data_IF_850235819767
#
_entry.id   IF_850235819767
#
_cell.length_a   1.000
_cell.length_b   1.000
_cell.length_c   1.000
_cell.angle_alpha   90.00
_cell.angle_beta   90.00
_cell.angle_gamma   90.00
#
_symmetry.space_group_name_H-M   'P 1'
#
loop_
_entity.id
_entity.type
_entity.pdbx_description
1 polymer ?
#
# COMPACT_ATOMS: atom_id res chain seq x y z
N UNK A 1 -20.19 12.11 -6.49
CA UNK A 1 -19.47 12.57 -7.63
C UNK A 1 -19.39 12.59 -8.66
N UNK A 2 -20.11 11.07 -9.70
CA UNK A 2 -19.74 10.58 -10.62
C UNK A 2 -20.57 11.72 -11.71
N UNK A 3 -21.73 12.29 -10.54
CA UNK A 3 -22.90 13.36 -11.62
C UNK A 3 -22.05 14.59 -11.16
N UNK A 4 -21.54 14.79 -10.21
CA UNK A 4 -20.49 16.43 -10.34
C UNK A 4 -19.61 16.71 -11.48
N UNK A 5 -18.72 15.56 -11.57
CA UNK A 5 -18.01 15.21 -12.88
C UNK A 5 -18.87 14.96 -14.42
N UNK A 6 -20.19 14.88 -14.40
CA UNK A 6 -20.40 14.61 -15.90
C UNK A 6 -21.11 16.27 -15.86
N UNK A 7 -21.49 17.14 -15.07
CA UNK A 7 -21.91 18.29 -14.62
C UNK A 7 -21.15 19.38 -15.07
N UNK A 8 -20.02 19.14 -14.99
CA UNK A 8 -19.23 19.72 -15.48
C UNK A 8 -18.16 19.69 -16.43
N UNK A 9 -18.06 18.72 -17.05
CA UNK A 9 -17.56 18.23 -18.52
C UNK A 9 -19.02 18.90 -18.90
N UNK A 10 -19.90 18.65 -18.75
CA UNK A 10 -20.84 19.07 -20.04
C UNK A 10 -21.23 20.76 -20.47
N UNK A 11 -20.04 21.66 -18.95
CA UNK A 11 -20.26 23.27 -19.19
C UNK A 11 -18.97 23.64 -19.82
N UNK A 12 -18.12 22.77 -20.16
CA UNK A 12 -16.56 22.95 -21.41
C UNK A 12 -16.97 22.99 -22.25
N UNK A 13 -18.42 21.90 -23.05
CA UNK A 13 -18.32 21.73 -24.19
C UNK A 13 -19.52 22.69 -25.60
N UNK A 14 -19.59 24.02 -24.52
CA UNK A 14 -20.64 24.66 -25.11
C UNK A 14 -19.90 26.29 -25.79
N UNK A 15 -18.15 25.94 -25.51
CA UNK A 15 -17.70 27.16 -26.00
C UNK A 15 -16.52 26.61 -27.54
N UNK A 16 -17.33 27.10 -29.02
CA UNK A 16 -16.40 26.65 -29.79
C UNK A 16 -15.58 27.65 -30.31
N UNK A 17 -14.13 26.84 -29.39
CA UNK A 17 -12.73 27.87 -30.09
C UNK A 17 -12.46 27.24 -31.25
N UNK A 18 -12.08 28.28 -32.43
CA UNK A 18 -11.87 27.15 -34.13
C UNK A 18 -10.33 27.12 -33.52
N UNK A 19 -9.75 25.84 -33.72
CA UNK A 19 -8.31 25.99 -33.74
C UNK A 19 -7.55 26.79 -34.87
N UNK A 20 -6.75 27.37 -34.55
CA UNK A 20 -5.55 27.95 -35.16
C UNK A 20 -4.89 26.63 -35.63
N UNK A 21 -4.28 26.58 -36.34
CA UNK A 21 -3.30 25.79 -37.24
C UNK A 21 -2.40 25.73 -36.75
N UNK A 22 -1.17 25.50 -35.67
CA UNK A 22 0.36 25.90 -35.93
C UNK A 22 0.58 24.43 -36.35
N UNK A 23 1.46 24.96 -37.50
CA UNK A 23 2.24 24.48 -38.39
C UNK A 23 3.73 23.99 -37.27
N UNK A 24 3.90 22.02 -37.66
CA UNK A 24 4.64 21.81 -36.99
C UNK A 24 6.00 21.61 -37.27
N UNK A 25 6.59 22.53 -37.98
CA UNK A 25 7.76 22.43 -38.36
C UNK A 25 8.52 23.96 -38.16
N UNK A 26 8.61 24.25 -36.75
CA UNK A 26 9.73 25.41 -36.34
C UNK A 26 9.60 25.25 -34.36
N UNK A 27 9.89 24.34 -33.74
CA UNK A 27 10.41 24.18 -32.11
C UNK A 27 11.69 24.01 -32.19
N UNK A 28 12.25 25.21 -32.25
CA UNK A 28 13.87 25.54 -31.64
C UNK A 28 13.92 24.70 -30.23
N UNK A 29 15.01 23.89 -30.41
CA UNK A 29 15.31 23.11 -29.10
C UNK A 29 15.88 24.09 -28.27
N UNK A 30 15.06 24.38 -27.08
CA UNK A 30 15.20 25.93 -26.32
C UNK A 30 14.33 26.18 -25.01
N UNK A 31 13.18 26.46 -26.01
CA UNK A 31 12.39 26.73 -25.14
C UNK A 31 11.63 25.84 -23.78
N UNK A 32 12.44 26.43 -22.82
CA UNK A 32 12.21 25.79 -21.25
C UNK A 32 10.29 26.68 -20.93
N UNK A 33 9.47 25.20 -21.02
CA UNK A 33 8.08 24.55 -20.52
C UNK A 33 8.43 25.75 -18.91
N UNK A 34 7.47 26.62 -18.72
CA UNK A 34 7.35 27.28 -17.24
C UNK A 34 7.02 26.12 -16.43
N UNK A 35 8.53 26.49 -15.55
CA UNK A 35 7.69 25.51 -14.39
C UNK A 35 6.53 26.02 -13.94
N UNK A 36 5.41 24.99 -13.42
CA UNK A 36 3.80 25.23 -12.82
C UNK A 36 3.98 24.64 -11.51
N UNK A 37 4.02 25.32 -10.11
CA UNK A 37 4.02 24.42 -9.27
C UNK A 37 2.31 24.01 -9.14
N UNK A 38 2.89 22.87 -8.73
CA UNK A 38 1.37 22.13 -7.77
C UNK A 38 1.08 22.19 -6.60
N UNK A 39 0.09 22.59 -6.00
CA UNK A 39 -0.05 22.36 -4.28
C UNK A 39 0.21 20.66 -4.45
N UNK A 40 0.05 20.46 -2.53
CA UNK A 40 0.07 18.95 -2.49
C UNK A 40 -1.01 18.64 -2.63
N UNK A 41 -2.01 18.90 -2.34
CA UNK A 41 -3.34 18.86 -2.33
C UNK A 41 -3.72 18.27 -4.05
N UNK A 42 -3.53 19.02 -5.07
CA UNK A 42 -3.44 18.93 -6.44
C UNK A 42 -2.90 17.62 -6.83
N UNK A 43 -1.26 17.51 -6.57
CA UNK A 43 -0.82 16.00 -6.62
C UNK A 43 -1.00 15.22 -5.81
N UNK A 44 -1.58 14.81 -4.53
CA UNK A 44 -2.35 13.90 -4.26
C UNK A 44 -4.36 13.88 -4.93
N UNK A 45 -4.94 14.70 -5.63
CA UNK A 45 -5.96 14.95 -6.46
C UNK A 45 -6.04 13.58 -7.58
N UNK A 46 -4.44 14.90 -8.45
CA UNK A 46 -3.79 13.91 -9.34
C UNK A 46 -3.71 12.26 -9.36
N UNK A 47 -3.08 11.58 -8.23
CA UNK A 47 -3.05 10.68 -7.83
C UNK A 47 -3.68 9.60 -7.10
N UNK A 48 -5.22 10.11 -7.16
CA UNK A 48 -6.20 9.27 -6.63
C UNK A 48 -7.15 9.14 -7.92
N UNK A 49 -6.99 9.59 -8.71
CA UNK A 49 -7.78 9.21 -10.06
C UNK A 49 -7.58 7.72 -10.70
N UNK A 50 -9.12 7.28 -10.39
CA UNK A 50 -9.13 5.95 -10.55
C UNK A 50 -8.84 5.64 -12.53
N UNK A 51 -7.44 5.05 -12.03
CA UNK A 51 -6.74 4.49 -13.72
C UNK A 51 -8.02 3.62 -14.37
N UNK A 52 -8.87 2.78 -13.95
CA UNK A 52 -9.75 1.90 -15.01
C UNK A 52 -10.36 2.87 -15.60
N UNK A 53 -11.63 3.80 -14.71
CA UNK A 53 -12.12 4.77 -15.45
C UNK A 53 -11.59 5.71 -15.93
N UNK A 54 -10.33 6.22 -16.10
CA UNK A 54 -9.52 7.15 -16.76
C UNK A 54 -9.08 5.81 -18.20
N UNK A 55 -8.82 5.39 -18.26
CA UNK A 55 -7.90 4.07 -19.28
C UNK A 55 -8.95 4.48 -20.12
N UNK A 56 -10.33 3.40 -19.82
CA UNK A 56 -11.54 3.18 -20.72
C UNK A 56 -11.97 4.78 -20.71
N UNK A 57 -12.12 5.42 -20.31
CA UNK A 57 -12.54 6.96 -21.43
C UNK A 57 -11.61 7.22 -22.22
N UNK A 58 -10.20 6.60 -22.57
CA UNK A 58 -9.29 7.37 -23.40
C UNK A 58 -9.32 6.20 -24.56
N UNK A 59 -9.93 4.80 -24.30
CA UNK A 59 -10.54 3.72 -25.15
C UNK A 59 -9.19 3.00 -25.36
N UNK A 60 -8.51 2.71 -23.72
CA UNK A 60 -7.39 1.65 -23.90
C UNK A 60 -8.58 0.54 -23.10
N UNK A 61 -8.04 -0.87 -23.69
CA UNK A 61 -8.95 -2.29 -23.39
C UNK A 61 -8.25 -2.84 -22.12
N UNK A 62 -9.07 -2.80 -21.35
CA UNK A 62 -9.10 -3.63 -20.37
C UNK A 62 -9.57 -4.49 -19.92
N UNK A 63 -9.44 -5.57 -19.19
CA UNK A 63 -9.84 -7.06 -19.10
C UNK A 63 -9.78 -7.90 -17.57
N UNK A 64 -10.88 -8.07 -17.12
CA UNK A 64 -10.99 -8.08 -15.54
C UNK A 64 -10.26 -9.23 -15.32
N UNK A 65 -9.57 -9.81 -14.21
CA UNK A 65 -8.66 -10.26 -13.66
C UNK A 65 -9.44 -10.92 -12.09
N UNK A 66 -9.88 -11.15 -11.69
CA UNK A 66 -10.04 -11.27 -10.26
C UNK A 66 -10.87 -9.86 -9.89
N UNK A 67 -10.31 -9.04 -8.59
CA UNK A 67 -10.67 -8.03 -8.75
C UNK A 67 -9.98 -6.68 -9.15
N UNK A 68 -8.53 -6.93 -10.33
CA UNK A 68 -8.15 -6.12 -11.01
C UNK A 68 -7.99 -6.02 -12.84
N UNK A 69 -7.89 -5.44 -13.03
CA UNK A 69 -7.91 -5.20 -14.31
C UNK A 69 -6.46 -5.47 -15.50
N UNK A 70 -6.73 -6.11 -15.99
CA UNK A 70 -5.12 -6.02 -16.95
C UNK A 70 -5.06 -5.07 -17.97
N UNK A 71 -4.79 -4.41 -18.38
CA UNK A 71 -4.41 -3.57 -19.76
C UNK A 71 -3.64 -4.15 -20.32
N UNK A 72 -4.56 -3.85 -21.80
CA UNK A 72 -4.32 -4.90 -23.11
C UNK A 72 -4.02 -4.03 -24.13
N UNK A 73 -2.30 -4.15 -24.78
CA UNK A 73 -2.06 -3.17 -25.81
C UNK A 73 -1.06 -4.21 -26.57
N UNK A 74 -1.24 -3.45 -28.18
CA UNK A 74 -0.58 -3.83 -29.25
C UNK A 74 1.01 -3.14 -29.58
N UNK A 75 1.93 -3.47 -29.30
CA UNK A 75 3.40 -2.72 -30.15
C UNK A 75 3.73 -3.59 -31.47
N UNK A 76 4.75 -3.35 -31.76
CA UNK A 76 5.59 -4.07 -32.37
C UNK A 76 5.99 -5.47 -32.52
N UNK A 77 6.54 -5.47 -30.86
CA UNK A 77 6.64 -6.74 -30.14
C UNK A 77 5.78 -7.45 -30.18
N UNK A 78 4.30 -7.26 -30.34
CA UNK A 78 3.11 -8.11 -30.24
C UNK A 78 2.00 -7.75 -29.05
N UNK A 79 1.37 -8.62 -28.36
CA UNK A 79 0.41 -8.14 -27.65
C UNK A 79 1.45 -7.76 -26.08
N UNK A 80 0.85 -7.22 -25.07
CA UNK A 80 1.12 -7.06 -24.27
C UNK A 80 -0.29 -6.89 -23.08
N UNK A 81 -0.03 -7.83 -21.86
CA UNK A 81 -0.69 -7.85 -20.69
C UNK A 81 -0.44 -7.94 -19.57
N UNK A 82 0.93 -7.65 -19.23
CA UNK A 82 1.86 -7.48 -17.73
C UNK A 82 1.41 -6.73 -16.52
N UNK A 83 0.63 -5.24 -17.64
CA UNK A 83 0.04 -4.59 -16.39
C UNK A 83 -0.88 -4.83 -15.73
N UNK A 84 -1.39 -4.18 -14.45
CA UNK A 84 -2.89 -4.87 -13.82
C UNK A 84 -2.87 -3.50 -13.22
N UNK A 85 -4.16 -3.02 -13.11
CA UNK A 85 -4.61 -2.14 -12.64
C UNK A 85 -5.79 -1.97 -11.19
N UNK A 86 -5.78 -1.57 -10.42
CA UNK A 86 -6.30 -1.42 -9.15
C UNK A 86 -6.89 -0.15 -8.71
N UNK A 87 -8.05 0.76 -9.17
CA UNK A 87 -8.32 1.93 -8.42
C UNK A 87 -7.09 3.25 -9.44
N UNK A 88 -6.34 3.51 -8.34
CA UNK A 88 -5.63 4.45 -8.61
C UNK A 88 -4.29 4.52 -9.09
N UNK A 89 -3.94 2.80 -8.52
CA UNK A 89 -2.74 1.91 -8.92
C UNK A 89 -2.69 0.89 -9.83
N UNK A 90 -1.14 1.06 -10.02
CA UNK A 90 -0.84 -0.11 -11.34
C UNK A 90 0.40 -1.12 -10.69
N UNK A 91 0.48 -1.78 -11.54
CA UNK A 91 1.56 -2.59 -11.22
C UNK A 91 1.87 -3.65 -12.96
N UNK A 92 3.36 -3.34 -13.67
CA UNK A 92 3.86 -4.15 -14.12
C UNK A 92 4.66 -5.46 -14.05
N UNK A 93 4.33 -6.57 -14.10
CA UNK A 93 4.32 -7.51 -13.52
C UNK A 93 5.59 -8.03 -14.50
N UNK A 94 6.06 -7.86 -15.73
CA UNK A 94 7.59 -8.08 -16.76
C UNK A 94 8.44 -6.89 -16.21
N UNK A 95 8.22 -5.95 -15.83
CA UNK A 95 9.37 -4.81 -15.73
C UNK A 95 9.45 -4.71 -14.37
N UNK A 96 8.07 -4.82 -13.22
CA UNK A 96 8.33 -5.13 -11.81
C UNK A 96 8.12 -2.87 -11.30
N UNK A 97 7.92 -2.60 -12.35
CA UNK A 97 7.57 -1.33 -11.82
C UNK A 97 6.09 -1.39 -11.89
N UNK A 98 6.03 -0.47 -10.52
CA UNK A 98 3.99 0.09 -10.34
C UNK A 98 4.54 1.46 -8.99
N UNK A 99 3.11 2.10 -9.15
CA UNK A 99 2.84 3.23 -8.49
C UNK A 99 0.90 3.59 -8.59
N UNK A 100 1.03 4.74 -8.30
CA UNK A 100 0.00 5.86 -8.85
C UNK A 100 -0.16 6.02 -9.67
N UNK A 101 -1.34 7.08 -10.17
CA UNK A 101 -1.91 7.51 -11.31
C UNK A 101 -0.77 8.35 -12.35
N UNK A 102 -0.57 9.13 -11.38
CA UNK A 102 1.07 10.11 -12.10
C UNK A 102 2.10 9.46 -12.61
N UNK A 103 2.43 8.50 -11.81
CA UNK A 103 3.58 7.75 -12.41
C UNK A 103 3.35 6.69 -13.53
N UNK A 104 2.06 6.38 -13.57
CA UNK A 104 1.28 5.39 -14.69
C UNK A 104 1.79 6.74 -16.07
N UNK A 105 1.06 8.09 -15.78
CA UNK A 105 1.74 8.40 -17.00
C UNK A 105 2.64 9.02 -17.14
N UNK A 106 3.56 9.31 -16.66
CA UNK A 106 5.39 9.45 -16.90
C UNK A 106 5.72 7.47 -17.20
N UNK A 107 5.62 6.61 -16.92
CA UNK A 107 6.14 5.00 -17.54
C UNK A 107 5.56 4.91 -18.48
N UNK A 108 4.10 4.88 -18.91
CA UNK A 108 3.36 4.31 -19.95
C UNK A 108 3.16 5.11 -21.09
N UNK A 109 2.53 6.78 -20.58
CA UNK A 109 2.80 7.96 -21.50
C UNK A 109 4.56 8.92 -22.13
N UNK A 110 5.04 8.07 -21.46
CA UNK A 110 6.29 9.26 -21.33
C UNK A 110 6.36 10.78 -21.39
N UNK A 111 5.00 11.10 -20.26
CA UNK A 111 5.38 12.37 -20.36
C UNK A 111 6.03 12.72 -18.74
N UNK A 112 6.44 13.99 -19.07
CA UNK A 112 6.81 14.61 -17.59
C UNK A 112 6.09 14.88 -16.76
N UNK A 113 6.08 15.02 -15.31
CA UNK A 113 5.48 15.44 -14.42
C UNK A 113 4.41 16.32 -13.82
N UNK A 114 4.38 17.30 -15.06
CA UNK A 114 3.52 18.59 -15.19
C UNK A 114 2.77 18.50 -15.81
N UNK A 115 2.69 17.65 -16.93
CA UNK A 115 2.22 16.97 -18.07
C UNK A 115 0.90 16.07 -17.61
N UNK A 116 1.34 15.03 -16.79
CA UNK A 116 1.17 13.97 -16.23
C UNK A 116 -0.61 14.57 -15.17
N UNK A 117 0.23 15.39 -14.15
CA UNK A 117 -0.68 15.63 -13.28
C UNK A 117 -1.81 16.94 -14.00
N UNK A 118 -1.36 17.61 -15.03
CA UNK A 118 -2.32 18.57 -15.87
C UNK A 118 -3.65 17.43 -16.44
N UNK A 119 -2.69 16.41 -16.89
CA UNK A 119 -4.23 15.24 -17.98
C UNK A 119 -4.65 14.95 -16.43
N UNK A 120 -4.58 14.16 -15.48
CA UNK A 120 -4.74 13.42 -14.72
C UNK A 120 -6.22 14.37 -14.19
N UNK A 121 -5.86 15.89 -13.75
CA UNK A 121 -6.61 16.82 -13.68
C UNK A 121 -7.71 17.08 -14.52
N UNK A 122 -7.42 16.83 -15.53
CA UNK A 122 -8.49 17.45 -16.91
C UNK A 122 -8.35 18.81 -17.40
N UNK A 123 -7.40 18.93 -17.07
CA UNK A 123 -6.58 20.72 -17.87
C UNK A 123 -6.12 20.60 -19.13
N UNK A 124 -5.56 19.65 -19.80
CA UNK A 124 -5.32 19.20 -20.88
C UNK A 124 -5.65 18.21 -21.30
N UNK A 125 -6.74 17.76 -22.99
CA UNK A 125 -6.77 16.73 -23.63
C UNK A 125 -6.08 16.83 -24.71
N UNK A 126 -4.97 16.47 -24.72
CA UNK A 126 -4.17 15.74 -26.14
C UNK A 126 -4.05 14.16 -26.23
N UNK A 127 -4.87 14.26 -27.93
CA UNK A 127 -4.56 13.01 -28.16
C UNK A 127 -3.48 12.22 -27.77
N UNK A 128 -3.66 11.20 -27.20
CA UNK A 128 -2.32 10.56 -26.80
C UNK A 128 -1.82 9.27 -27.88
N UNK A 129 -0.22 9.51 -28.40
CA UNK A 129 0.08 8.45 -28.66
C UNK A 129 0.25 7.42 -27.95
N UNK A 130 0.04 6.20 -28.37
CA UNK A 130 0.98 5.10 -27.47
C UNK A 130 2.56 5.19 -28.23
N UNK A 131 3.53 5.85 -27.28
CA UNK A 131 4.60 5.31 -27.27
C UNK A 131 4.81 4.28 -26.81
N UNK A 132 5.28 3.61 -27.48
CA UNK A 132 5.59 1.79 -27.02
C UNK A 132 6.42 2.35 -25.68
N UNK A 133 6.20 1.54 -24.69
CA UNK A 133 6.89 1.81 -23.43
C UNK A 133 8.35 2.05 -23.93
N UNK A 134 8.93 2.75 -23.86
CA UNK A 134 10.80 3.05 -23.97
C UNK A 134 10.83 1.54 -23.12
N UNK A 135 11.02 0.43 -23.98
CA UNK A 135 12.26 -0.93 -23.60
C UNK A 135 13.26 -0.11 -22.79
N UNK A 136 12.48 0.01 -21.50
CA UNK A 136 13.55 0.38 -20.02
C UNK A 136 15.43 -0.62 -20.51
N UNK A 137 15.76 0.10 -21.11
CA UNK A 137 16.96 -0.45 -21.45
C UNK A 137 17.29 -1.09 -20.16
N UNK A 138 17.20 -2.72 -19.92
CA UNK A 138 16.93 -3.45 -18.78
C UNK A 138 18.31 -3.05 -18.05
N UNK A 139 17.69 -2.34 -17.36
CA UNK A 139 18.44 -1.60 -15.53
C UNK A 139 18.96 -3.03 -15.64
N UNK A 140 20.50 -3.18 -15.92
CA UNK A 140 21.32 -4.55 -15.88
C UNK A 140 21.38 -4.80 -14.09
N UNK A 141 20.04 -6.05 -13.95
CA UNK A 141 19.83 -6.26 -12.63
C UNK A 141 21.28 -5.54 -11.53
N UNK A 142 21.28 -5.11 -10.99
CA UNK A 142 22.56 -4.38 -10.15
C UNK A 142 22.92 -5.76 -9.10
N UNK A 143 23.81 -6.48 -9.52
CA UNK A 143 24.26 -7.40 -8.89
C UNK A 143 24.10 -6.98 -7.38
N UNK A 144 23.23 -7.84 -6.61
CA UNK A 144 23.14 -7.58 -5.16
C UNK A 144 24.48 -7.70 -4.12
N UNK A 145 24.65 -6.77 -3.70
CA UNK A 145 25.80 -6.86 -2.89
C UNK A 145 25.61 -6.18 -1.60
N UNK A 146 26.25 -6.99 -0.16
CA UNK A 146 25.38 -6.94 1.03
C UNK A 146 26.68 -5.55 1.66
N UNK A 147 26.10 -4.88 2.61
CA UNK A 147 26.68 -3.76 2.75
C UNK A 147 28.05 -3.70 3.83
N UNK A 148 28.89 -3.62 3.80
CA UNK A 148 30.28 -3.50 4.74
C UNK A 148 30.16 -3.87 5.97
N UNK A 149 30.22 -5.18 6.33
CA UNK A 149 30.09 -5.25 8.48
C UNK A 149 31.07 -4.18 8.83
N UNK A 150 30.74 -3.33 10.22
CA UNK A 150 31.91 -2.75 11.17
C UNK A 150 32.43 -4.03 11.96
N UNK A 151 33.82 -3.52 12.75
CA UNK A 151 34.18 -4.24 13.11
C UNK A 151 33.39 -4.67 15.00
N UNK A 152 32.66 -3.47 14.89
CA UNK A 152 31.58 -3.55 16.20
C UNK A 152 30.12 -3.28 15.54
N UNK A 153 29.02 -3.58 16.80
CA UNK A 153 27.39 -3.43 16.64
C UNK A 153 27.59 -2.39 17.43
N UNK A 154 28.30 -1.40 18.25
CA UNK A 154 28.13 -0.30 19.49
C UNK A 154 26.79 0.10 19.25
N UNK A 155 26.59 1.16 18.06
CA UNK A 155 25.32 2.13 17.63
C UNK A 155 24.49 1.11 17.11
N UNK A 156 24.51 -0.15 17.11
CA UNK A 156 23.23 -0.87 16.59
C UNK A 156 22.65 -1.18 18.15
N UNK A 157 23.04 -1.90 18.95
CA UNK A 157 23.02 -2.15 20.38
C UNK A 157 22.80 -1.09 20.81
N UNK A 158 23.15 0.08 20.93
CA UNK A 158 22.30 1.26 21.67
C UNK A 158 21.24 1.95 21.17
N UNK A 159 20.98 1.82 19.84
CA UNK A 159 19.57 2.21 19.08
C UNK A 159 18.77 1.33 19.67
N UNK A 160 19.20 -0.20 19.50
CA UNK A 160 17.63 -0.98 19.53
C UNK A 160 17.43 -1.03 21.07
N UNK A 161 18.34 -1.24 22.25
CA UNK A 161 18.09 -1.47 23.30
C UNK A 161 17.75 0.06 24.29
N UNK A 162 18.24 1.66 23.89
CA UNK A 162 17.60 2.79 24.63
C UNK A 162 16.52 3.08 23.36
N UNK A 163 16.85 3.00 22.25
CA UNK A 163 15.70 3.83 21.49
C UNK A 163 14.24 2.71 20.95
N UNK A 164 14.81 1.45 21.14
CA UNK A 164 13.36 0.67 20.67
C UNK A 164 13.25 -0.65 21.60
N UNK A 165 13.76 -0.46 23.08
CA UNK A 165 13.73 -1.23 24.31
C UNK A 165 14.18 -2.58 23.94
N UNK A 166 14.16 -2.60 22.34
CA UNK A 166 14.37 -4.18 22.27
C UNK A 166 15.46 -5.41 23.46
N UNK A 167 14.85 -6.40 23.62
CA UNK A 167 15.96 -7.17 25.11
C UNK A 167 17.55 -7.57 24.15
N UNK A 168 18.90 -7.70 24.66
CA UNK A 168 19.46 -7.93 24.53
C UNK A 168 19.70 -9.11 23.71
N UNK A 169 19.09 -10.07 24.17
CA UNK A 169 18.97 -11.48 23.92
C UNK A 169 18.60 -11.25 22.30
N UNK A 170 17.76 -10.96 22.46
CA UNK A 170 16.82 -11.05 20.54
C UNK A 170 17.96 -10.36 19.94
N UNK A 171 18.11 -9.32 20.26
CA UNK A 171 19.48 -8.63 19.62
C UNK A 171 20.82 -9.76 19.11
N UNK A 172 21.00 -10.27 19.95
CA UNK A 172 22.08 -11.38 20.04
C UNK A 172 22.39 -12.17 18.97
N UNK A 173 20.97 -12.71 19.02
CA UNK A 173 20.30 -14.16 18.42
C UNK A 173 20.38 -13.92 16.77
N UNK A 174 20.10 -12.72 16.54
CA UNK A 174 20.61 -12.04 14.86
C UNK A 174 21.60 -11.85 14.79
N UNK A 175 22.54 -11.34 15.87
CA UNK A 175 23.64 -11.21 15.18
C UNK A 175 24.66 -12.21 15.56
N UNK A 176 24.45 -13.20 15.99
CA UNK A 176 24.96 -14.66 16.55
C UNK A 176 25.20 -15.59 15.05
N UNK A 177 23.83 -15.23 14.35
CA UNK A 177 23.30 -15.74 12.82
C UNK A 177 24.06 -14.83 11.29
N UNK A 178 24.40 -13.60 12.00
CA UNK A 178 24.77 -12.68 10.98
C UNK A 178 23.68 -12.38 10.23
N UNK A 179 22.88 -12.36 10.81
CA UNK A 179 21.52 -11.87 10.01
C UNK A 179 20.90 -10.62 10.28
N UNK A 180 22.05 -9.72 11.48
CA UNK A 180 21.86 -8.58 11.77
C UNK A 180 22.69 -7.79 12.58
N UNK A 181 23.75 -6.90 11.32
CA UNK A 181 25.10 -6.16 12.12
C UNK A 181 24.99 -4.91 11.65
N UNK A 182 25.95 -3.95 12.35
CA UNK A 182 26.21 -2.64 11.79
C UNK A 182 27.07 -2.56 10.48
N UNK A 183 26.68 -1.40 9.52
CA UNK A 183 27.38 -0.69 8.58
C UNK A 183 28.50 -0.22 9.10
N UNK A 184 29.44 -0.78 8.05
CA UNK A 184 30.79 -0.07 8.39
C UNK A 184 30.76 1.65 7.81
N UNK A 185 30.07 1.87 6.86
CA UNK A 185 30.12 3.33 6.35
C UNK A 185 28.85 4.34 6.74
N UNK A 186 28.08 4.32 7.80
CA UNK A 186 27.05 4.94 8.12
C UNK A 186 26.91 4.45 9.51
N UNK A 187 27.20 3.37 10.02
CA UNK A 187 26.73 2.50 11.40
C UNK A 187 25.15 2.41 11.48
N UNK A 188 24.65 2.24 10.22
CA UNK A 188 23.07 1.77 10.41
C UNK A 188 23.04 -0.14 10.40
N UNK A 189 21.98 -0.03 11.08
CA UNK A 189 21.32 -1.57 11.32
C UNK A 189 21.05 -2.28 10.21
N UNK A 190 21.86 -3.33 9.87
CA UNK A 190 21.44 -4.03 8.40
C UNK A 190 20.72 -5.09 8.78
N UNK A 191 19.55 -5.44 8.40
CA UNK A 191 18.65 -6.57 8.75
C UNK A 191 19.24 -7.36 7.25
N UNK A 192 19.36 -8.84 6.85
CA UNK A 192 19.24 -9.62 6.48
C UNK A 192 18.79 -10.65 6.05
N UNK A 193 18.03 -10.78 4.97
CA UNK A 193 17.09 -12.54 4.16
C UNK A 193 18.21 -12.91 3.82
N UNK A 194 18.17 -14.54 3.94
CA UNK A 194 18.90 -15.34 3.52
C UNK A 194 18.53 -16.45 2.74
N UNK A 195 18.79 -17.11 1.68
CA UNK A 195 17.94 -18.23 1.04
C UNK A 195 17.80 -19.36 1.90
N UNK A 196 17.63 -20.58 1.62
CA UNK A 196 17.46 -21.95 2.14
C UNK A 196 18.91 -22.45 2.56
N UNK A 197 20.02 -22.17 1.44
CA UNK A 197 21.34 -22.43 1.76
C UNK A 197 22.10 -21.18 2.80
N UNK A 198 21.58 -20.26 3.46
CA UNK A 198 21.75 -19.54 4.10
C UNK A 198 22.55 -18.19 3.26
N UNK A 199 22.57 -18.32 2.15
CA UNK A 199 23.13 -17.43 1.52
C UNK A 199 22.45 -15.78 1.36
N UNK A 200 23.22 -14.64 1.74
CA UNK A 200 22.28 -13.35 1.45
C UNK A 200 21.80 -13.08 0.53
N UNK A 201 20.30 -12.80 0.05
CA UNK A 201 19.63 -12.71 -0.79
C UNK A 201 19.24 -10.94 -0.40
N UNK A 202 18.54 -10.58 0.49
CA UNK A 202 18.11 -8.62 0.91
C UNK A 202 18.87 -8.78 1.57
N UNK A 203 19.09 -7.20 1.58
CA UNK A 203 19.39 -6.48 2.86
C UNK A 203 18.60 -5.25 3.19
N UNK A 204 18.17 -4.99 4.30
CA UNK A 204 17.39 -3.47 4.95
C UNK A 204 18.10 -3.10 5.78
N UNK A 205 17.94 -2.00 4.95
CA UNK A 205 18.92 -0.81 6.35
C UNK A 205 17.78 0.29 6.85
N UNK A 206 18.41 0.52 8.10
CA UNK A 206 17.73 1.15 9.25
C UNK A 206 18.83 2.54 10.25
N UNK A 207 18.69 3.49 9.46
CA UNK A 207 18.99 4.89 10.47
C UNK A 207 19.04 4.66 11.96
N UNK A 208 20.56 4.29 12.91
CA UNK A 208 20.66 4.55 13.96
C UNK A 208 20.71 5.77 14.94
N UNK A 209 20.39 6.96 13.79
CA UNK A 209 20.75 8.43 14.49
C UNK A 209 19.53 8.51 14.88
N UNK A 210 19.88 9.35 15.87
CA UNK A 210 19.00 10.22 17.05
C UNK A 210 18.53 11.35 16.35
N UNK A 211 19.15 12.25 15.52
CA UNK A 211 19.03 13.63 15.16
C UNK A 211 19.12 13.77 13.75
N UNK A 212 18.22 14.63 13.25
CA UNK A 212 17.80 14.26 11.40
C UNK A 212 17.19 13.41 11.63
N UNK A 213 17.13 13.17 10.09
CA UNK A 213 16.18 12.07 8.77
C UNK A 213 16.64 11.18 8.82
N UNK A 214 15.46 9.59 9.57
CA UNK A 214 15.63 8.79 10.04
C UNK A 214 15.39 7.63 8.33
N UNK A 215 15.93 7.22 8.20
CA UNK A 215 15.65 6.37 7.03
C UNK A 215 15.51 4.91 7.28
N UNK A 216 14.54 4.13 5.83
CA UNK A 216 15.05 2.71 5.75
C UNK A 216 15.06 2.53 4.69
N UNK A 217 15.64 1.65 4.46
CA UNK A 217 15.55 1.58 2.55
C UNK A 217 16.37 0.01 2.82
N UNK A 218 15.65 -0.83 1.47
CA UNK A 218 16.21 -2.06 0.62
C UNK A 218 17.57 -1.35 -0.02
N UNK A 219 18.43 -2.50 0.25
CA UNK A 219 19.90 -2.71 -0.59
C UNK A 219 19.62 -2.85 -1.74
N UNK A 220 20.04 -1.90 -2.92
CA UNK A 220 20.10 -2.16 -4.54
C UNK A 220 20.21 -3.44 -4.54
N UNK A 221 19.92 -4.40 -5.95
CA UNK A 221 19.70 -5.81 -5.92
C UNK A 221 19.26 -7.23 -5.27
N UNK A 222 18.51 -5.98 -3.95
CA UNK A 222 17.75 -7.00 -2.81
C UNK A 222 16.99 -8.13 -3.92
N UNK A 223 16.88 -9.15 -3.33
CA UNK A 223 15.99 -10.54 -4.14
C UNK A 223 14.80 -9.95 -2.85
N UNK A 224 13.43 -9.64 -3.34
CA UNK A 224 12.55 -9.26 -2.33
C UNK A 224 11.43 -10.56 -1.97
N UNK A 225 12.13 -12.02 -2.24
CA UNK A 225 11.26 -13.35 -2.11
C UNK A 225 12.31 -13.40 -0.36
N UNK A 226 13.06 -13.05 -0.32
CA UNK A 226 13.71 -13.38 0.97
C UNK A 226 13.85 -12.35 1.85
N UNK A 227 13.63 -12.29 3.36
CA UNK A 227 13.63 -10.97 3.97
C UNK A 227 14.05 -11.82 5.11
N UNK A 228 14.15 -10.56 6.73
CA UNK A 228 14.86 -10.94 7.50
C UNK A 228 13.34 -11.46 8.49
N UNK A 229 14.57 -12.73 8.72
CA UNK A 229 13.69 -14.01 9.49
C UNK A 229 14.37 -14.85 10.63
N UNK A 230 13.22 -15.35 11.16
CA UNK A 230 13.56 -16.79 12.07
C UNK A 230 12.64 -18.10 11.75
N UNK A 231 13.31 -18.99 11.62
CA UNK A 231 12.80 -20.41 11.08
C UNK A 231 12.92 -20.89 12.67
N UNK A 232 11.92 -21.47 13.16
CA UNK A 232 11.63 -22.59 14.37
C UNK A 232 11.00 -23.61 13.82
N UNK A 233 10.67 -24.91 14.80
CA UNK A 233 9.91 -26.12 14.28
C UNK A 233 8.37 -26.06 14.35
N UNK A 234 8.01 -25.28 14.80
CA UNK A 234 6.36 -24.79 14.79
C UNK A 234 5.80 -24.62 13.94
N UNK A 235 4.44 -25.37 13.80
CA UNK A 235 3.24 -25.04 12.20
C UNK A 235 3.15 -23.82 12.39
N UNK A 236 3.75 -22.25 13.01
CA UNK A 236 3.03 -20.92 13.28
C UNK A 236 4.19 -20.17 12.40
N UNK A 237 3.49 -19.05 11.38
CA UNK A 237 4.34 -18.24 11.33
C UNK A 237 4.10 -16.81 11.48
N UNK A 238 4.76 -16.11 12.43
CA UNK A 238 4.18 -14.40 12.91
C UNK A 238 5.05 -13.72 11.35
N UNK A 239 3.82 -12.93 10.52
CA UNK A 239 4.24 -12.24 9.51
C UNK A 239 4.30 -10.73 10.25
N UNK A 240 5.45 -9.96 9.90
CA UNK A 240 5.06 -8.22 10.53
C UNK A 240 5.88 -7.38 9.17
N UNK A 241 5.72 -6.13 9.49
CA UNK A 241 5.70 -5.42 8.52
C UNK A 241 7.39 -4.96 8.50
N UNK A 242 8.04 -4.85 9.37
CA UNK A 242 9.16 -4.12 9.78
C UNK A 242 10.13 -5.42 10.60
N UNK A 243 11.15 -5.55 10.52
CA UNK A 243 12.15 -6.26 11.25
C UNK A 243 12.16 -5.48 12.61
N UNK A 244 12.27 -4.32 12.82
CA UNK A 244 11.55 -3.55 14.41
C UNK A 244 10.78 -4.14 15.48
N UNK A 245 9.72 -4.43 14.63
CA UNK A 245 8.35 -4.87 15.04
C UNK A 245 8.43 -6.44 15.45
N UNK A 246 9.02 -7.23 14.75
CA UNK A 246 9.71 -8.46 14.72
C UNK A 246 9.98 -8.62 16.21
N UNK A 247 11.44 -7.94 16.07
CA UNK A 247 12.56 -8.03 17.45
C UNK A 247 11.59 -7.33 18.64
N UNK A 248 10.57 -6.76 18.46
CA UNK A 248 9.71 -5.95 19.72
C UNK A 248 8.79 -7.00 19.95
N UNK A 249 8.09 -7.90 19.10
CA UNK A 249 7.33 -8.97 19.35
C UNK A 249 7.63 -9.81 20.36
N UNK A 250 9.12 -10.20 19.53
CA UNK A 250 9.68 -11.33 20.40
C UNK A 250 10.24 -10.63 21.89
N UNK A 251 10.72 -9.72 22.18
CA UNK A 251 10.75 -8.89 23.32
C UNK A 251 9.52 -9.21 24.31
N UNK A 252 8.72 -8.82 23.82
CA UNK A 252 7.22 -8.66 24.83
C UNK A 252 6.94 -10.48 24.84
N UNK A 253 7.12 -11.47 24.20
CA UNK A 253 6.86 -12.52 24.56
C UNK A 253 7.87 -13.48 24.45
N UNK A 254 8.90 -13.67 25.57
CA UNK A 254 10.55 -13.95 25.33
C UNK A 254 10.24 -15.51 25.59
N UNK A 255 9.25 -16.46 26.24
CA UNK A 255 8.29 -17.32 26.33
C UNK A 255 8.77 -18.49 24.67
N UNK A 256 9.59 -19.54 24.92
CA UNK A 256 9.62 -20.28 23.44
C UNK A 256 9.70 -19.62 22.22
N UNK A 257 10.12 -18.66 22.39
CA UNK A 257 9.88 -17.75 20.76
C UNK A 257 10.65 -18.29 19.58
N UNK A 258 11.67 -18.98 19.75
CA UNK A 258 12.73 -19.47 19.25
C UNK A 258 12.07 -21.10 18.71
N UNK A 259 10.86 -21.75 18.92
CA UNK A 259 10.36 -22.56 18.92
C UNK A 259 9.38 -22.58 17.53
N UNK A 260 9.03 -20.52 17.27
CA UNK A 260 7.97 -20.46 16.28
C UNK A 260 8.77 -19.61 15.24
N UNK A 261 8.17 -19.45 13.90
CA UNK A 261 8.98 -18.75 13.01
C UNK A 261 8.73 -17.79 12.75
N UNK A 262 9.26 -16.46 12.31
CA UNK A 262 8.56 -15.26 12.31
C UNK A 262 9.66 -14.77 10.67
N UNK A 263 8.80 -13.77 10.40
CA UNK A 263 9.05 -13.10 9.17
C UNK A 263 8.66 -11.49 8.76
N UNK A 264 9.79 -11.11 8.71
CA UNK A 264 9.49 -9.07 8.27
C UNK A 264 9.47 -8.75 7.22
N UNK A 265 8.59 -8.48 6.51
CA UNK A 265 8.25 -7.95 4.82
C UNK A 265 9.39 -6.89 4.09
N UNK A 266 9.29 -6.46 5.10
CA UNK A 266 9.69 -5.23 4.95
C UNK A 266 9.21 -4.13 3.80
N UNK A 267 7.93 -3.99 4.11
CA UNK A 267 6.82 -3.56 4.22
C UNK A 267 5.62 -4.35 3.86
N UNK A 268 4.59 -4.26 2.86
CA UNK A 268 3.17 -5.26 2.95
C UNK A 268 3.67 -6.23 1.69
N UNK A 269 4.34 -6.84 1.13
CA UNK A 269 4.30 -6.90 0.21
C UNK A 269 4.32 -9.20 0.54
N UNK A 270 3.69 -9.41 -0.08
CA UNK A 270 3.38 -11.17 -0.05
C UNK A 270 4.89 -11.71 -0.45
N UNK A 271 5.58 -11.41 -0.94
CA UNK A 271 6.72 -12.21 -1.78
C UNK A 271 7.48 -13.30 -0.43
N UNK A 272 7.99 -12.24 0.11
CA UNK A 272 9.08 -13.45 1.55
C UNK A 272 8.27 -14.38 2.35
N UNK A 273 6.51 -13.70 2.36
CA UNK A 273 5.96 -14.89 2.85
C UNK A 273 5.64 -15.86 2.17
N UNK A 274 5.16 -15.66 1.11
CA UNK A 274 5.04 -16.78 0.01
C UNK A 274 6.16 -17.80 -0.21
N UNK A 275 7.15 -17.43 -0.01
CA UNK A 275 8.80 -17.96 -0.52
C UNK A 275 8.90 -19.16 0.99
N UNK A 276 8.82 -18.33 1.96
CA UNK A 276 8.70 -18.82 3.16
C UNK A 276 7.88 -20.48 3.68
N UNK A 277 6.56 -20.01 3.25
CA UNK A 277 5.37 -20.93 3.10
C UNK A 277 5.92 -22.08 2.26
N UNK A 278 6.35 -21.92 1.25
CA UNK A 278 6.75 -23.15 0.55
C UNK A 278 8.07 -23.74 0.41
N UNK A 279 9.28 -22.67 1.11
CA UNK A 279 10.06 -23.77 1.54
C UNK A 279 10.47 -24.28 2.68
N UNK A 280 9.12 -23.74 3.83
CA UNK A 280 9.02 -24.72 4.45
C UNK A 280 7.69 -25.19 4.65
N UNK A 281 7.13 -26.61 4.64
CA UNK A 281 6.06 -27.43 4.58
C UNK A 281 5.21 -27.57 5.84
N UNK A 282 6.19 -27.21 6.95
CA UNK A 282 5.53 -27.64 8.04
C UNK A 282 4.50 -26.29 8.51
N UNK A 283 4.91 -25.54 8.10
CA UNK A 283 4.02 -24.09 8.40
C UNK A 283 2.88 -24.04 7.49
N UNK A 284 1.68 -23.82 8.64
CA UNK A 284 0.32 -24.46 8.02
C UNK A 284 -0.81 -23.06 9.23
N UNK A 285 0.21 -22.42 9.73
CA UNK A 285 -0.78 -21.28 10.83
C UNK A 285 -0.19 -19.95 10.70
N UNK A 286 -0.92 -19.06 10.17
CA UNK A 286 -0.11 -17.80 9.60
C UNK A 286 -0.81 -16.95 10.26
N UNK A 287 -0.30 -15.95 10.90
CA UNK A 287 -0.51 -15.09 12.20
C UNK A 287 -0.15 -13.59 11.42
N UNK A 288 -0.92 -12.76 11.08
CA UNK A 288 -0.50 -11.66 10.32
C UNK A 288 -0.33 -10.48 11.30
N UNK A 289 1.02 -10.16 11.64
CA UNK A 289 1.46 -9.44 12.91
C UNK A 289 1.79 -7.56 12.68
N UNK A 290 0.55 -7.43 11.74
CA UNK A 290 1.32 -6.21 10.78
C UNK A 290 0.82 -5.17 11.36
N UNK A 291 0.89 -3.65 11.26
CA UNK A 291 0.46 -2.46 12.12
C UNK A 291 -0.28 -1.91 12.58
N UNK A 292 -0.84 -1.35 12.94
CA UNK A 292 -2.51 -1.46 13.08
C UNK A 292 -2.62 0.05 13.11
N UNK A 293 -2.69 0.65 11.41
CA UNK A 293 -2.73 1.64 10.76
C UNK A 293 -3.48 1.75 9.82
N UNK A 294 -3.34 2.68 9.35
CA UNK A 294 -4.59 2.37 7.95
C UNK A 294 -4.28 1.82 7.05
N UNK A 295 -3.08 1.43 7.02
CA UNK A 295 -2.29 0.85 5.59
C UNK A 295 -1.75 -0.77 6.30
N UNK A 296 -1.55 -0.66 7.30
CA UNK A 296 -1.50 -2.32 7.61
C UNK A 296 -3.13 -2.95 7.71
N UNK A 297 -4.22 -2.31 8.22
CA UNK A 297 -5.28 -2.88 7.70
C UNK A 297 -6.07 -2.89 6.27
N UNK A 298 -5.41 -1.69 5.87
CA UNK A 298 -5.86 -2.78 4.39
C UNK A 298 -4.99 -4.00 3.98
N UNK A 299 -3.75 -4.06 4.60
CA UNK A 299 -2.46 -4.87 3.77
C UNK A 299 -3.34 -6.47 4.38
N UNK A 300 -3.74 -6.31 5.57
CA UNK A 300 -4.77 -7.71 5.83
C UNK A 300 -5.65 -8.29 5.12
N UNK A 301 -6.34 -7.41 4.67
CA UNK A 301 -7.66 -8.12 3.92
C UNK A 301 -6.81 -8.82 2.48
N UNK A 302 -5.66 -7.71 2.19
CA UNK A 302 -5.18 -8.04 1.04
C UNK A 302 -4.38 -9.63 0.90
N UNK A 303 -3.53 -9.30 2.23
CA UNK A 303 -2.33 -10.66 2.38
C UNK A 303 -2.98 -11.76 2.51
N UNK A 304 -4.45 -11.67 2.98
CA UNK A 304 -5.29 -12.83 3.44
C UNK A 304 -5.90 -13.71 2.13
N UNK A 305 -6.02 -12.32 1.02
CA UNK A 305 -6.88 -12.82 -0.01
C UNK A 305 -6.01 -13.75 -0.82
N UNK A 306 -4.57 -13.55 -0.70
CA UNK A 306 -4.05 -13.27 -1.65
C UNK A 306 -2.84 -15.04 -1.16
N UNK A 307 -3.13 -15.28 0.14
CA UNK A 307 -2.54 -16.31 0.87
C UNK A 307 -3.73 -17.41 0.66
N UNK A 308 -5.08 -17.16 0.67
CA UNK A 308 -6.34 -18.27 0.41
C UNK A 308 -6.25 -18.51 -1.12
N UNK A 309 -5.85 -17.65 -1.67
CA UNK A 309 -5.61 -18.34 -3.25
C UNK A 309 -4.38 -19.40 -3.86
N UNK A 310 -3.22 -18.92 -2.82
CA UNK A 310 -1.97 -19.93 -2.62
C UNK A 310 -2.11 -20.80 -1.72
N UNK A 311 -3.37 -21.29 -1.39
CA UNK A 311 -3.85 -22.86 -0.73
C UNK A 311 -3.95 -22.47 0.99
N UNK A 312 -3.73 -21.40 1.54
CA UNK A 312 -3.07 -20.80 3.08
C UNK A 312 -4.46 -20.44 3.59
N UNK A 313 -5.18 -20.80 3.99
CA UNK A 313 -6.71 -20.58 4.41
C UNK A 313 -6.54 -20.57 5.85
N UNK A 314 -5.83 -20.90 6.79
CA UNK A 314 -5.21 -20.51 8.06
C UNK A 314 -4.65 -19.48 8.49
N UNK A 315 -5.17 -18.33 8.12
CA UNK A 315 -4.90 -16.82 8.28
C UNK A 315 -5.72 -16.30 9.42
N UNK A 316 -4.64 -15.45 10.64
CA UNK A 316 -5.46 -15.05 11.76
C UNK A 316 -5.14 -13.91 11.68
N UNK A 317 -5.56 -12.84 12.04
CA UNK A 317 -4.46 -11.08 12.51
C UNK A 317 -4.42 -11.45 14.27
N UNK A 318 -3.20 -10.65 14.51
CA UNK A 318 -2.95 -10.51 15.75
C UNK A 318 -2.62 -8.72 15.92
N UNK A 319 -3.45 -7.79 16.33
CA UNK A 319 -3.20 -6.20 15.87
C UNK A 319 -2.63 -5.90 17.13
N UNK A 320 -1.39 -5.09 17.17
CA UNK A 320 -0.90 -4.50 18.09
C UNK A 320 -2.11 -3.39 18.94
N UNK A 321 -2.08 -3.08 20.06
CA UNK A 321 -2.57 -2.31 20.89
C UNK A 321 -2.46 -1.01 20.56
N UNK A 322 -1.22 -0.83 20.00
CA UNK A 322 -0.63 0.78 19.63
C UNK A 322 -0.50 0.55 18.23
N UNK A 323 0.06 2.21 17.56
CA UNK A 323 0.24 1.77 16.00
C UNK A 323 0.97 0.92 15.36
N UNK A 324 2.17 -0.04 15.97
CA UNK A 324 2.64 -1.38 15.77
C UNK A 324 3.72 -2.08 16.75
N UNK A 325 4.16 -2.84 16.82
CA UNK A 325 4.82 -3.69 17.85
C UNK A 325 5.62 -3.16 18.83
N UNK A 326 6.61 -1.58 18.12
CA UNK A 326 7.78 -1.27 19.16
C UNK A 326 7.03 -0.39 19.98
N UNK A 327 5.78 0.39 19.21
CA UNK A 327 5.23 1.80 20.24
C UNK A 327 4.13 0.77 21.05
N UNK A 328 4.06 -0.44 21.02
CA UNK A 328 3.57 -1.50 22.58
C UNK A 328 4.69 -1.65 23.37
N UNK A 329 6.01 -2.28 22.91
CA UNK A 329 7.12 -2.28 24.17
C UNK A 329 7.58 -0.36 24.73
N UNK A 330 7.45 0.26 23.75
CA UNK A 330 7.68 1.68 24.72
C UNK A 330 6.72 1.78 25.36
N UNK A 331 5.54 2.14 25.35
CA UNK A 331 4.49 2.15 25.93
C UNK A 331 4.45 1.28 27.54
N UNK A 332 5.18 0.08 27.77
CA UNK A 332 5.06 -1.19 28.74
C UNK A 332 6.45 -0.44 29.26
N UNK A 333 7.62 0.31 28.52
CA UNK A 333 8.54 0.55 29.38
C UNK A 333 8.12 2.30 29.84
N UNK A 334 7.45 2.58 29.66
CA UNK A 334 6.97 4.24 30.02
C UNK A 334 7.55 5.20 29.40
N UNK A 335 7.58 4.99 27.94
CA UNK A 335 8.17 5.86 27.06
C UNK A 335 6.81 6.23 26.06
N UNK A 336 7.06 7.22 25.82
CA UNK A 336 5.72 8.09 24.62
C UNK A 336 5.78 6.60 23.70
N UNK A 337 4.35 6.24 23.34
CA UNK A 337 3.88 5.83 22.31
C UNK A 337 2.53 6.12 21.42
N UNK A 338 2.92 5.97 20.46
CA UNK A 338 1.74 6.38 19.41
C UNK A 338 0.29 5.17 19.38
N UNK A 339 -0.83 5.65 19.35
CA UNK A 339 -1.54 5.30 20.15
C UNK A 339 -1.87 4.27 18.00
N UNK A 340 -2.81 3.28 18.25
CA UNK A 340 -3.33 2.67 17.00
C UNK A 340 -4.53 3.66 16.37
N UNK A 341 -4.06 3.80 15.02
CA UNK A 341 -5.24 4.50 14.48
C UNK A 341 -6.51 3.59 14.65
N UNK A 342 -7.14 5.24 15.41
CA UNK A 342 -8.43 4.24 15.50
C UNK A 342 -9.29 4.21 14.17
N UNK A 343 -10.28 2.72 14.26
CA UNK A 343 -9.99 2.53 13.00
C UNK A 343 -11.63 3.30 12.28
N UNK A 344 -11.28 4.20 11.61
CA UNK A 344 -12.19 5.38 11.58
C UNK A 344 -13.42 4.61 10.89
N UNK A 345 -13.66 3.45 9.97
CA UNK A 345 -14.54 2.75 9.74
C UNK A 345 -15.87 2.47 10.33
N UNK A 346 -14.70 1.59 11.52
CA UNK A 346 -15.61 1.03 13.09
C UNK A 346 -16.42 2.09 14.15
N UNK A 347 -15.63 3.20 14.26
CA UNK A 347 -16.16 4.34 14.83
C UNK A 347 -17.48 4.89 14.31
N UNK A 348 -16.89 5.06 12.50
CA UNK A 348 -17.91 6.20 11.65
C UNK A 348 -19.00 5.16 11.90
N UNK A 349 -19.35 3.78 11.63
CA UNK A 349 -19.82 2.31 11.98
C UNK A 349 -21.07 3.03 12.99
N UNK A 350 -20.35 2.49 14.11
CA UNK A 350 -20.98 2.97 15.51
C UNK A 350 -21.45 4.27 15.45
N UNK A 351 -21.27 5.28 15.10
CA UNK A 351 -21.50 6.57 14.99
C UNK A 351 -22.73 6.74 13.80
N UNK A 352 -23.15 6.01 13.24
CA UNK A 352 -24.13 5.83 11.92
C UNK A 352 -25.46 4.41 12.70
N UNK A 353 -24.88 3.43 13.50
CA UNK A 353 -25.90 2.59 13.66
C UNK A 353 -26.26 3.55 15.03
N UNK A 354 -25.70 4.19 16.15
CA UNK A 354 -26.22 5.12 16.57
C UNK A 354 -27.22 5.90 16.92
N UNK A 355 -26.82 6.59 15.43
CA UNK A 355 -27.56 7.46 14.63
C UNK A 355 -28.82 6.80 13.90
N UNK A 356 -28.97 5.70 13.79
CA UNK A 356 -30.02 5.01 13.13
C UNK A 356 -30.88 4.58 14.60
N UNK A 357 -30.30 3.96 15.85
CA UNK A 357 -31.02 3.39 16.60
C UNK A 357 -31.64 4.70 17.42
N UNK A 358 -30.88 5.94 16.96
CA UNK A 358 -31.35 6.98 17.97
C UNK A 358 -33.01 7.82 16.78
N UNK A 359 -32.88 7.64 15.63
CA UNK A 359 -33.71 7.85 14.72
C UNK A 359 -35.31 6.69 14.35
N UNK A 360 -34.70 5.24 15.50
CA UNK A 360 -35.92 4.38 15.49
C UNK A 360 -36.60 4.99 16.38
N UNK A 361 -35.91 5.35 17.37
CA UNK A 361 -36.70 6.09 18.96
C UNK A 361 -37.78 7.43 18.44
N UNK A 362 -37.61 7.60 17.41
CA UNK A 362 -38.31 9.06 17.14
C UNK A 362 -40.13 8.27 16.48
N UNK A 363 -40.89 8.87 16.96
CA UNK A 363 -42.18 8.19 16.57
C UNK A 363 -42.68 8.80 15.07
N UNK A 364 -42.47 9.95 13.64
CA UNK A 364 -42.51 10.37 12.99
C UNK A 364 -42.23 9.53 11.96
N UNK A 365 -43.30 9.67 10.91
CA UNK A 365 -43.26 9.42 9.49
C UNK A 365 -42.16 9.25 8.97
N UNK A 366 -41.20 10.18 8.81
CA UNK A 366 -39.93 10.11 8.01
C UNK A 366 -39.15 9.41 8.84
N UNK A 367 -38.79 9.30 9.90
CA UNK A 367 -38.08 8.30 10.93
C UNK A 367 -38.51 6.85 10.28
N UNK A 368 -39.27 6.40 10.38
CA UNK A 368 -40.14 4.93 10.09
C UNK A 368 -40.08 4.56 8.70
N UNK A 369 -39.75 5.47 7.98
CA UNK A 369 -39.37 4.86 6.36
C UNK A 369 -38.16 5.42 6.32
N UNK A 370 -37.26 6.06 6.70
CA UNK A 370 -35.91 5.89 6.98
C UNK A 370 -35.37 4.25 7.32
N UNK A 371 -35.89 4.41 7.95
CA UNK A 371 -35.79 3.09 9.17
C UNK A 371 -36.49 1.25 8.30
N UNK A 372 -37.51 1.67 7.73
CA UNK A 372 -37.73 1.17 6.86
C UNK A 372 -37.01 0.71 5.62
N UNK A 373 -36.38 1.49 4.85
CA UNK A 373 -35.48 1.44 3.60
C UNK A 373 -34.37 0.46 4.39
N UNK A 374 -33.63 1.03 5.32
CA UNK A 374 -32.43 0.82 5.90
C UNK A 374 -32.86 -0.98 6.43
N UNK A 375 -34.11 -1.39 6.56
CA UNK A 375 -34.18 -2.93 6.60
C UNK A 375 -34.48 -3.73 5.61
N UNK A 376 -34.53 -3.04 4.51
CA UNK A 376 -34.59 -3.46 3.26
C UNK A 376 -33.75 -4.48 2.79
N UNK A 377 -33.47 -5.57 2.15
CA UNK A 377 -32.25 -6.39 2.09
C UNK A 377 -31.47 -5.60 0.77
N UNK A 378 -32.06 -5.35 0.20
CA UNK A 378 -30.80 -4.44 -0.91
C UNK A 378 -30.34 -2.96 -0.21
N UNK A 379 -30.89 -2.85 0.62
CA UNK A 379 -29.85 -1.97 1.89
C UNK A 379 -28.62 -2.87 2.17
N UNK A 380 -29.49 -3.86 3.26
CA UNK A 380 -28.63 -4.67 3.96
C UNK A 380 -27.46 -5.22 3.19
N UNK A 381 -27.51 -5.61 2.10
CA UNK A 381 -26.41 -5.96 0.99
C UNK A 381 -25.74 -5.37 0.76
N UNK A 382 -26.01 -3.77 0.81
CA UNK A 382 -25.18 -2.85 0.64
C UNK A 382 -24.26 -2.71 2.07
N UNK A 383 -24.83 -2.69 2.96
CA UNK A 383 -24.39 -2.10 4.24
C UNK A 383 -23.38 -3.57 4.70
N UNK A 384 -23.40 -4.63 4.11
CA UNK A 384 -22.76 -6.04 4.37
C UNK A 384 -21.31 -5.92 3.74
N UNK A 385 -21.86 -5.36 2.49
CA UNK A 385 -20.36 -4.96 1.68
C UNK A 385 -20.06 -3.71 1.87
N UNK A 386 -20.65 -2.70 2.49
CA UNK A 386 -19.93 -1.34 2.61
C UNK A 386 -18.76 -1.97 4.19
N UNK A 387 -18.57 -2.34 4.33
CA UNK A 387 -17.35 -2.88 5.25
C UNK A 387 -16.22 -2.43 4.35
N UNK A 388 -16.29 -2.26 2.74
CA UNK A 388 -15.30 -2.07 1.99
C UNK A 388 -15.49 -0.04 1.17
N UNK A 389 -16.40 -0.15 1.80
CA UNK A 389 -16.87 1.23 0.54
C UNK A 389 -17.62 2.47 1.29
N UNK A 390 -17.41 3.43 2.42
CA UNK A 390 -17.51 4.11 3.54
C UNK A 390 -18.30 5.04 2.62
N UNK A 391 -18.68 5.37 1.85
CA UNK A 391 -19.43 6.65 1.10
C UNK A 391 -20.75 6.30 0.69
N UNK A 392 -20.90 5.12 0.18
CA UNK A 392 -22.44 4.69 -0.12
C UNK A 392 -23.40 4.56 1.14
N UNK A 393 -23.36 4.17 2.28
CA UNK A 393 -23.94 4.37 3.36
C UNK A 393 -24.79 5.78 3.60
N UNK A 394 -23.44 6.86 3.61
CA UNK A 394 -24.44 8.18 4.19
C UNK A 394 -24.95 8.51 2.47
N UNK A 395 -25.04 8.04 1.79
CA UNK A 395 -25.13 8.39 0.02
C UNK A 395 -26.70 7.77 0.28
N UNK A 396 -26.88 6.44 1.02
CA UNK A 396 -28.43 6.13 0.59
C UNK A 396 -28.80 6.57 1.71
N UNK A 397 -28.71 7.00 2.89
CA UNK A 397 -29.59 8.21 3.56
C UNK A 397 -30.01 9.12 3.19
N UNK A 398 -29.01 10.15 2.84
CA UNK A 398 -29.31 10.94 1.97
C UNK A 398 -30.27 10.71 0.63
N UNK A 399 -30.19 9.96 -0.08
CA UNK A 399 -31.20 9.74 -1.27
C UNK A 399 -32.48 9.51 -0.51
N UNK A 400 -32.69 8.76 0.22
CA UNK A 400 -34.19 8.16 0.58
C UNK A 400 -34.33 10.01 1.33
N UNK A 401 -33.26 10.01 1.93
CA UNK A 401 -34.00 11.62 2.76
C UNK A 401 -34.35 12.62 1.95
N UNK A 402 -34.04 12.23 0.61
CA UNK A 402 -34.06 13.74 -0.56
C UNK A 402 -35.31 13.33 -1.32
N UNK A 403 -35.51 11.86 -1.45
CA UNK A 403 -37.09 11.29 -1.87
C UNK A 403 -37.64 11.32 -1.56
N UNK A 404 -37.77 11.94 -0.12
CA UNK A 404 -39.28 11.63 0.73
C UNK A 404 -39.46 13.20 1.29
N UNK A 405 -38.68 14.43 1.06
CA UNK A 405 -38.78 15.53 0.98
C UNK A 405 -39.08 16.77 -0.12
N UNK A 406 -40.12 15.96 -1.00
CA UNK A 406 -40.84 16.84 -2.40
C UNK A 406 -42.02 16.69 -1.86
N UNK A 407 -42.07 18.04 -1.39
CA UNK A 407 -43.83 18.44 -1.22
C UNK A 407 -44.79 17.78 -1.63
N UNK A 408 -45.63 16.89 -1.71
CA UNK A 408 -47.29 16.99 -2.34
C UNK A 408 -47.79 17.88 -2.50
#
# INVERSE_FOLDING_TARGET
>A
MAIFYKFRFMLLSIIPHQPRKINPSKQKAGDKVPYIPFTDEQKILANSVDLEEFLRMRGEKLERVGREHKLIYYDSSGKHDSITIHGSTWFDHKNQVGGGAIKFMQEFYDMDFQTAVQELLGQRVTPLSHSPPKAIAKEEKKEFRLPQANTNMHRVYAYLIKQRFIAPEVITHFAKQHTLYEDKEHHNAVFVGVDENGVPRQAHKRSTNSYGNSFRITCEGSDTRYSFAHFGESKRLYVFEAPIDMMSFLTLYPKDWQKHSCIAMNGVYENAVLTALKSHSNLSEIVLCVDNDEGGIEAVDRLRDILNENGYSNVKRLAPPYKDWNEVLKAKNGAPALPAVPNKHKEEYHRQVGNLQYLKCRPDKLTSQIYAAFKNEQYKYLAEHLQARRFLLIKVVKMVCLQNSEPS
#
